data_IF_116316952842
#
_entry.id   IF_116316952842
#
_cell.length_a   1.000
_cell.length_b   1.000
_cell.length_c   1.000
_cell.angle_alpha   90.00
_cell.angle_beta   90.00
_cell.angle_gamma   90.00
#
_symmetry.space_group_name_H-M   'P 1'
#
loop_
_entity.id
_entity.type
_entity.pdbx_description
1 polymer ?
#
# COMPACT_ATOMS: atom_id res chain seq x y z
N UNK A 1 6.69 -65.45 35.48
CA UNK A 1 5.41 -65.97 35.47
C UNK A 1 4.45 -66.09 34.04
N UNK A 2 4.55 -67.37 33.44
CA UNK A 2 3.69 -68.19 32.79
C UNK A 2 4.31 -67.59 30.97
N UNK A 3 4.71 -67.72 29.93
CA UNK A 3 4.72 -69.04 29.05
C UNK A 3 3.73 -69.13 27.87
N UNK A 4 3.82 -69.17 26.57
CA UNK A 4 4.05 -70.58 26.32
C UNK A 4 4.03 -69.91 24.92
N UNK A 5 5.36 -70.50 24.28
CA UNK A 5 5.35 -70.40 22.65
C UNK A 5 4.34 -71.61 22.15
N UNK A 6 4.19 -71.90 20.58
CA UNK A 6 4.72 -72.80 19.83
C UNK A 6 4.09 -72.30 18.30
N UNK A 7 4.45 -72.32 17.03
CA UNK A 7 5.32 -72.65 16.12
C UNK A 7 4.06 -73.96 15.59
N UNK A 8 3.94 -73.71 14.45
CA UNK A 8 4.11 -74.40 13.48
C UNK A 8 4.33 -74.03 11.62
N UNK A 9 4.75 -75.04 10.92
CA UNK A 9 4.97 -74.96 9.90
C UNK A 9 4.38 -75.35 8.63
N UNK A 10 3.87 -74.30 7.55
CA UNK A 10 3.27 -75.27 6.47
C UNK A 10 3.63 -73.99 5.07
N UNK A 11 4.39 -74.68 4.41
CA UNK A 11 4.87 -73.91 3.15
C UNK A 11 4.17 -75.34 2.32
N UNK A 12 3.20 -74.29 1.20
CA UNK A 12 3.37 -74.88 -0.49
C UNK A 12 3.80 -74.17 -1.26
N UNK A 13 4.75 -75.14 -1.81
CA UNK A 13 5.85 -74.34 -3.51
C UNK A 13 4.22 -74.35 -4.22
N UNK A 14 4.20 -73.53 -5.07
CA UNK A 14 3.45 -72.78 -5.97
C UNK A 14 4.48 -72.36 -7.56
N UNK A 15 5.30 -73.02 -7.74
CA UNK A 15 5.58 -72.86 -9.34
C UNK A 15 5.88 -71.59 -10.07
N UNK A 16 7.24 -71.15 -10.54
CA UNK A 16 7.31 -70.28 -10.99
C UNK A 16 6.97 -70.60 -12.73
N UNK A 17 6.09 -69.80 -13.45
CA UNK A 17 6.17 -70.05 -14.90
C UNK A 17 6.96 -68.66 -15.40
N UNK A 18 8.24 -68.59 -15.71
CA UNK A 18 9.01 -67.48 -16.72
C UNK A 18 7.98 -68.11 -18.09
N UNK A 19 7.61 -66.78 -18.47
CA UNK A 19 7.62 -66.63 -19.62
C UNK A 19 8.28 -65.43 -20.24
N UNK A 20 9.22 -66.25 -21.15
CA UNK A 20 10.17 -65.67 -21.70
C UNK A 20 9.03 -64.62 -23.00
N UNK A 21 8.43 -63.37 -22.99
CA UNK A 21 8.73 -62.58 -24.16
C UNK A 21 9.53 -62.49 -24.81
N UNK A 22 10.42 -63.08 -25.66
CA UNK A 22 11.34 -62.91 -26.93
C UNK A 22 10.93 -61.51 -27.21
N UNK A 23 12.20 -60.70 -27.07
CA UNK A 23 12.12 -59.31 -27.88
C UNK A 23 11.54 -59.16 -29.07
N UNK A 24 11.00 -57.93 -29.20
CA UNK A 24 10.87 -57.62 -30.75
C UNK A 24 11.11 -56.52 -30.49
N UNK A 25 12.37 -56.19 -31.59
CA UNK A 25 12.97 -55.07 -32.09
C UNK A 25 12.49 -53.93 -32.43
N UNK A 26 11.78 -52.83 -31.77
CA UNK A 26 11.24 -52.01 -33.20
C UNK A 26 12.33 -50.78 -32.20
N UNK A 27 13.33 -50.17 -32.51
CA UNK A 27 13.68 -48.66 -32.23
C UNK A 27 12.81 -47.61 -32.61
N UNK A 28 12.18 -47.68 -31.97
CA UNK A 28 11.15 -46.16 -32.38
C UNK A 28 11.85 -45.24 -31.11
N UNK A 29 12.72 -44.82 -31.18
CA UNK A 29 13.55 -43.59 -30.73
C UNK A 29 13.14 -42.73 -32.04
N UNK A 30 11.86 -42.37 -31.53
CA UNK A 30 11.39 -41.40 -31.78
C UNK A 30 11.31 -40.36 -30.76
N UNK A 31 12.31 -39.46 -31.42
CA UNK A 31 12.42 -38.08 -30.08
C UNK A 31 11.16 -37.93 -29.14
N UNK A 32 10.16 -37.71 -28.41
CA UNK A 32 9.44 -37.14 -27.59
C UNK A 32 9.42 -35.75 -28.88
N UNK A 33 8.01 -35.40 -28.98
CA UNK A 33 8.06 -34.02 -29.89
C UNK A 33 8.57 -32.53 -29.58
N UNK A 34 9.55 -32.55 -29.20
CA UNK A 34 10.16 -30.97 -28.39
C UNK A 34 9.15 -30.20 -27.88
N UNK A 35 8.44 -29.73 -27.24
CA UNK A 35 7.51 -29.10 -26.67
C UNK A 35 7.72 -27.74 -27.06
N UNK A 36 7.43 -26.72 -27.94
CA UNK A 36 7.43 -25.94 -28.43
C UNK A 36 7.46 -24.46 -27.28
N UNK A 37 8.51 -23.49 -27.34
CA UNK A 37 8.56 -22.35 -26.35
C UNK A 37 7.27 -21.56 -26.56
N UNK A 38 7.17 -20.63 -25.77
CA UNK A 38 6.06 -19.47 -26.00
C UNK A 38 5.46 -18.89 -27.20
N UNK A 39 6.92 -18.23 -27.29
CA UNK A 39 7.39 -17.63 -29.41
C UNK A 39 6.93 -18.52 -30.18
N UNK A 40 7.82 -19.41 -30.21
CA UNK A 40 7.02 -21.05 -31.06
C UNK A 40 5.96 -21.49 -31.11
N UNK A 41 5.35 -21.35 -29.77
CA UNK A 41 3.80 -21.76 -29.63
C UNK A 41 2.94 -20.46 -30.55
N UNK A 42 3.25 -18.98 -29.88
CA UNK A 42 2.61 -18.05 -30.71
C UNK A 42 2.42 -18.12 -31.96
N UNK A 43 3.53 -18.32 -33.05
CA UNK A 43 4.15 -18.23 -33.91
C UNK A 43 3.12 -19.51 -34.94
N UNK A 44 3.38 -20.59 -33.72
CA UNK A 44 2.08 -22.00 -34.89
C UNK A 44 0.75 -21.35 -34.43
N UNK A 45 0.45 -20.95 -33.78
CA UNK A 45 -1.28 -20.39 -33.37
C UNK A 45 -1.55 -18.97 -34.78
N UNK A 46 -2.24 -19.35 -35.49
CA UNK A 46 -2.66 -18.52 -36.22
C UNK A 46 -3.71 -16.90 -35.79
N UNK A 47 -4.48 -17.35 -34.73
CA UNK A 47 -5.14 -16.63 -33.96
C UNK A 47 -4.16 -15.39 -32.91
N UNK A 48 -2.45 -15.39 -33.09
CA UNK A 48 -1.57 -14.72 -32.42
C UNK A 48 -0.97 -14.26 -33.24
N UNK A 49 -1.19 -14.06 -34.44
CA UNK A 49 -0.35 -13.38 -35.18
C UNK A 49 0.06 -11.97 -35.37
N UNK A 50 -0.64 -11.52 -34.43
CA UNK A 50 -0.79 -9.92 -34.08
C UNK A 50 0.49 -10.09 -32.80
N UNK A 51 -0.01 -10.89 -31.71
CA UNK A 51 0.95 -11.04 -30.33
C UNK A 51 2.54 -10.97 -31.47
N UNK A 52 2.86 -11.81 -32.38
CA UNK A 52 4.04 -12.16 -32.45
C UNK A 52 4.86 -10.83 -33.48
N UNK A 53 3.59 -10.34 -34.04
CA UNK A 53 4.19 -8.96 -34.77
C UNK A 53 4.41 -8.05 -33.57
N UNK A 54 3.53 -7.69 -32.71
CA UNK A 54 4.16 -6.70 -31.24
C UNK A 54 5.06 -7.11 -30.82
N UNK A 55 5.69 -8.29 -30.38
CA UNK A 55 6.99 -8.91 -29.97
C UNK A 55 7.87 -8.72 -30.45
N UNK A 56 8.23 -8.41 -32.22
CA UNK A 56 8.93 -8.34 -33.40
C UNK A 56 8.91 -6.53 -33.30
N UNK A 57 8.18 -5.38 -33.00
CA UNK A 57 7.98 -4.36 -33.11
C UNK A 57 8.33 -3.58 -31.53
N UNK A 58 8.19 -4.11 -30.78
CA UNK A 58 8.63 -3.64 -29.49
C UNK A 58 10.47 -3.42 -28.85
N UNK A 59 10.30 -2.76 -28.19
CA UNK A 59 11.74 -2.40 -27.65
C UNK A 59 12.49 -3.51 -26.79
N UNK A 60 13.28 -3.97 -26.42
CA UNK A 60 13.78 -5.01 -25.39
C UNK A 60 13.73 -6.31 -26.13
N UNK A 61 13.76 -6.49 -27.08
CA UNK A 61 14.12 -7.91 -27.36
C UNK A 61 13.00 -8.72 -26.75
N UNK A 62 12.08 -8.89 -26.90
CA UNK A 62 11.16 -9.56 -26.19
C UNK A 62 10.86 -10.73 -26.42
N UNK A 63 11.25 -11.23 -28.18
CA UNK A 63 11.20 -12.22 -28.75
C UNK A 63 12.48 -13.19 -27.86
N UNK A 64 13.44 -12.30 -27.98
CA UNK A 64 14.75 -13.32 -27.28
C UNK A 64 14.39 -13.61 -25.74
N UNK A 65 13.59 -12.85 -24.89
CA UNK A 65 13.71 -12.80 -24.06
C UNK A 65 12.19 -13.50 -23.18
N UNK A 66 11.22 -13.52 -24.24
CA UNK A 66 10.47 -14.73 -24.03
C UNK A 66 10.21 -16.51 -24.43
N UNK A 67 11.63 -16.59 -25.35
CA UNK A 67 12.28 -17.45 -25.76
C UNK A 67 12.94 -18.50 -24.67
N UNK A 68 13.48 -17.58 -24.24
CA UNK A 68 14.62 -17.81 -23.29
C UNK A 68 14.28 -18.56 -21.86
N UNK A 69 15.00 -19.09 -20.91
CA UNK A 69 14.68 -19.48 -19.47
C UNK A 69 13.77 -18.95 -19.18
N UNK A 70 12.22 -19.33 -18.94
CA UNK A 70 10.99 -19.36 -17.73
C UNK A 70 11.43 -20.16 -16.68
N UNK A 71 9.97 -20.13 -15.53
CA UNK A 71 8.75 -20.66 -16.66
C UNK A 71 8.34 -18.95 -16.46
N UNK A 72 7.65 -18.76 -17.80
CA UNK A 72 6.78 -17.57 -17.98
C UNK A 72 5.33 -17.83 -17.65
N UNK A 73 4.39 -17.11 -17.39
CA UNK A 73 2.76 -16.80 -17.37
C UNK A 73 2.52 -15.89 -18.63
N UNK A 74 2.24 -15.95 -19.57
CA UNK A 74 2.05 -15.64 -20.40
C UNK A 74 0.60 -15.27 -20.85
N UNK A 75 -0.25 -13.88 -20.38
CA UNK A 75 -1.87 -13.61 -21.23
C UNK A 75 -1.58 -13.12 -22.52
N UNK A 76 -2.39 -14.04 -23.23
CA UNK A 76 -1.61 -13.97 -25.22
C UNK A 76 -3.37 -13.05 -25.53
N UNK A 77 -2.90 -12.37 -25.98
CA UNK A 77 -4.50 -11.30 -26.88
C UNK A 77 -4.70 -11.99 -28.07
N UNK A 78 -5.77 -12.27 -28.60
CA UNK A 78 -6.20 -12.62 -29.74
C UNK A 78 -5.96 -11.45 -31.18
N UNK A 79 -5.71 -12.24 -31.97
CA UNK A 79 -5.76 -11.15 -33.47
C UNK A 79 -6.96 -10.26 -33.10
N UNK A 80 -8.41 -10.21 -32.74
CA UNK A 80 -9.41 -9.57 -32.53
C UNK A 80 -9.27 -8.59 -31.13
N UNK A 81 -8.40 -9.20 -30.26
CA UNK A 81 -8.28 -7.81 -29.25
C UNK A 81 -7.03 -6.84 -29.69
N UNK A 82 -6.19 -7.19 -30.37
CA UNK A 82 -5.16 -6.67 -31.17
C UNK A 82 -6.29 -5.51 -31.86
N UNK A 83 -6.69 -5.90 -32.92
CA UNK A 83 -8.02 -5.02 -33.69
C UNK A 83 -8.58 -4.09 -32.75
N UNK A 84 -9.46 -4.67 -31.41
CA UNK A 84 -9.72 -3.57 -30.57
C UNK A 84 -9.23 -2.46 -29.74
N UNK A 85 -8.00 -3.23 -29.92
CA UNK A 85 -6.84 -1.87 -29.65
C UNK A 85 -6.72 -0.72 -30.49
N UNK A 86 -6.36 -0.82 -31.79
CA UNK A 86 -6.18 -0.42 -32.47
C UNK A 86 -7.52 0.82 -33.00
N UNK A 87 -8.70 0.24 -32.59
CA UNK A 87 -9.91 0.63 -33.39
C UNK A 87 -10.40 1.47 -31.74
N UNK A 88 -9.91 1.53 -30.45
CA UNK A 88 -10.21 2.58 -29.66
C UNK A 88 -9.25 3.84 -29.99
N UNK A 89 -8.24 4.18 -30.35
CA UNK A 89 -7.36 5.16 -30.93
C UNK A 89 -7.50 5.29 -32.86
N UNK A 90 -7.96 6.38 -32.73
CA UNK A 90 -8.33 7.07 -34.26
C UNK A 90 -7.20 7.31 -34.66
N UNK A 91 -6.03 7.17 -33.84
CA UNK A 91 -4.35 7.70 -34.29
C UNK A 91 -3.79 6.08 -34.72
N UNK A 92 -4.49 5.02 -34.68
CA UNK A 92 -3.62 3.82 -34.49
C UNK A 92 -4.49 3.10 -35.58
N UNK A 93 -3.66 2.76 -37.17
CA UNK A 93 -4.04 2.03 -38.07
C UNK A 93 -3.41 0.95 -38.09
N UNK A 94 -2.22 0.39 -37.27
CA UNK A 94 -1.24 -0.75 -37.11
C UNK A 94 -0.67 -0.62 -36.37
N UNK A 95 0.07 -1.84 -35.68
CA UNK A 95 0.80 -1.73 -34.26
C UNK A 95 1.93 -0.52 -34.45
N UNK A 96 2.36 -0.50 -35.43
CA UNK A 96 3.56 0.11 -35.73
C UNK A 96 3.29 1.73 -35.55
N UNK A 97 2.15 2.14 -35.55
CA UNK A 97 1.45 3.50 -34.97
C UNK A 97 1.45 3.54 -33.59
N UNK A 98 2.02 2.72 -32.66
CA UNK A 98 1.93 2.64 -31.44
C UNK A 98 3.05 3.07 -30.72
N UNK A 99 3.85 3.41 -29.98
CA UNK A 99 5.02 3.70 -29.30
C UNK A 99 6.10 2.69 -28.79
N UNK A 100 6.67 2.45 -29.76
CA UNK A 100 7.64 1.34 -29.31
C UNK A 100 7.89 0.42 -28.07
N UNK A 101 8.12 2.08 -27.02
CA UNK A 101 8.17 1.74 -25.63
C UNK A 101 7.48 1.43 -24.84
N UNK A 102 6.20 1.88 -24.96
CA UNK A 102 4.80 1.67 -24.54
C UNK A 102 4.46 0.26 -24.80
N UNK A 103 4.72 0.37 -26.43
CA UNK A 103 4.04 -1.25 -26.79
C UNK A 103 5.09 -2.16 -26.16
N UNK A 104 6.10 -2.05 -25.78
CA UNK A 104 7.15 -2.65 -24.59
C UNK A 104 6.43 -3.24 -23.19
N UNK A 105 6.11 -1.76 -22.72
CA UNK A 105 5.62 -1.83 -21.42
C UNK A 105 3.89 -3.11 -21.24
N UNK A 106 3.33 -2.74 -22.26
CA UNK A 106 1.94 -3.17 -22.56
C UNK A 106 1.87 -4.93 -23.23
N UNK A 107 3.22 -5.60 -23.48
CA UNK A 107 3.42 -6.34 -23.80
C UNK A 107 3.47 -7.11 -22.53
N UNK A 108 4.74 -6.69 -21.69
CA UNK A 108 5.33 -6.93 -19.93
C UNK A 108 4.65 -6.97 -19.10
N UNK A 109 2.84 -6.16 -19.51
CA UNK A 109 2.37 -6.39 -18.70
C UNK A 109 1.38 -7.19 -18.66
N UNK A 110 1.39 -8.10 -20.20
CA UNK A 110 0.73 -9.11 -20.20
C UNK A 110 2.13 -11.03 -19.94
N UNK A 111 2.77 -10.38 -19.18
CA UNK A 111 3.90 -11.60 -18.90
C UNK A 111 4.04 -11.23 -17.81
N UNK A 112 3.83 -12.31 -16.39
CA UNK A 112 3.82 -12.78 -15.15
C UNK A 112 4.75 -13.89 -14.70
N UNK A 113 5.86 -13.45 -14.32
CA UNK A 113 7.40 -14.00 -13.62
C UNK A 113 6.88 -15.84 -12.88
N UNK A 114 6.53 -16.53 -13.32
CA UNK A 114 6.42 -17.89 -12.65
C UNK A 114 5.30 -18.83 -13.83
N UNK A 115 5.04 -19.99 -13.43
CA UNK A 115 4.07 -20.58 -14.02
C UNK A 115 3.14 -20.70 -13.57
N UNK A 116 2.07 -19.99 -13.23
CA UNK A 116 0.52 -20.13 -12.96
C UNK A 116 -0.51 -20.25 -14.01
N UNK A 117 -1.22 -21.05 -13.51
CA UNK A 117 -2.48 -21.78 -14.23
C UNK A 117 -3.33 -21.16 -13.69
N UNK A 118 -4.17 -21.34 -14.50
CA UNK A 118 -6.16 -20.93 -14.18
C UNK A 118 -6.65 -21.61 -12.88
N UNK A 119 -5.82 -22.72 -12.39
CA UNK A 119 -6.46 -23.29 -11.16
C UNK A 119 -5.41 -22.93 -10.06
N UNK A 120 -4.43 -22.59 -10.45
CA UNK A 120 -3.60 -21.59 -9.49
C UNK A 120 -4.63 -19.94 -9.12
N UNK A 121 -4.76 -19.69 -10.20
CA UNK A 121 -5.78 -18.31 -9.82
C UNK A 121 -7.16 -18.20 -9.02
N UNK A 122 -7.73 -19.59 -9.53
CA UNK A 122 -9.21 -20.19 -9.04
C UNK A 122 -8.93 -20.06 -7.52
N UNK A 123 -7.83 -20.81 -7.20
CA UNK A 123 -7.84 -21.55 -5.61
C UNK A 123 -7.47 -20.20 -5.23
N UNK A 124 -6.61 -19.24 -5.49
CA UNK A 124 -6.32 -17.75 -4.93
C UNK A 124 -7.71 -17.11 -4.88
N UNK A 125 -8.83 -17.04 -5.39
CA UNK A 125 -9.90 -16.12 -5.42
C UNK A 125 -9.98 -14.96 -6.39
N UNK A 126 -10.15 -13.38 -5.64
CA UNK A 126 -9.68 -12.33 -6.20
C UNK A 126 -8.35 -11.67 -5.70
N UNK A 127 -7.60 -11.10 -6.77
CA UNK A 127 -6.84 -10.65 -6.25
C UNK A 127 -5.23 -10.14 -6.86
N UNK A 128 -4.24 -9.31 -6.78
CA UNK A 128 -3.38 -9.09 -7.56
C UNK A 128 -1.57 -10.01 -7.62
N UNK A 129 -1.15 -9.72 -9.25
CA UNK A 129 0.07 -10.52 -9.42
C UNK A 129 0.56 -10.12 -9.60
N UNK A 130 2.20 -10.03 -10.21
CA UNK A 130 3.06 -8.87 -10.63
C UNK A 130 3.16 -9.19 -11.71
N UNK A 131 3.25 -8.33 -12.49
CA UNK A 131 3.37 -7.97 -14.35
C UNK A 131 5.09 -8.02 -14.46
N UNK A 132 6.12 -8.81 -15.46
CA UNK A 132 6.93 -7.68 -16.01
C UNK A 132 7.42 -6.04 -16.46
N UNK A 133 5.73 -5.42 -16.51
CA UNK A 133 5.88 -4.48 -16.50
C UNK A 133 6.81 -3.29 -15.04
N UNK A 134 7.24 -2.31 -15.74
CA UNK A 134 7.74 -1.41 -14.82
C UNK A 134 6.34 -0.76 -14.47
N UNK A 135 6.38 -0.03 -13.22
CA UNK A 135 5.36 0.58 -12.68
C UNK A 135 5.98 1.65 -11.39
N UNK A 136 5.21 2.68 -10.93
CA UNK A 136 5.88 3.40 -9.71
C UNK A 136 6.65 3.11 -8.83
N UNK A 137 8.12 3.82 -8.30
CA UNK A 137 8.83 3.64 -7.99
C UNK A 137 10.34 2.63 -8.50
N UNK A 138 9.82 2.09 -10.16
CA UNK A 138 10.62 1.13 -10.51
C UNK A 138 10.08 -0.25 -10.08
N UNK A 139 9.39 -0.62 -9.18
CA UNK A 139 8.57 -1.68 -8.98
C UNK A 139 8.02 -2.33 -10.31
N UNK A 140 7.67 -3.59 -10.01
CA UNK A 140 6.91 -4.20 -11.53
C UNK A 140 5.20 -4.11 -11.18
N UNK A 141 4.44 -3.83 -11.85
CA UNK A 141 2.92 -3.29 -12.09
C UNK A 141 2.28 -4.23 -11.63
N UNK A 142 1.51 -4.04 -10.71
CA UNK A 142 0.16 -5.36 -10.74
C UNK A 142 -0.47 -5.73 -11.44
N UNK A 143 -1.11 -6.85 -11.46
CA UNK A 143 -2.24 -6.80 -12.04
C UNK A 143 -3.32 -7.43 -11.34
N UNK A 144 -4.87 -6.49 -10.92
CA UNK A 144 -5.73 -7.18 -10.62
C UNK A 144 -6.30 -8.50 -11.40
N UNK A 145 -6.74 -9.70 -10.72
CA UNK A 145 -7.36 -10.64 -10.95
C UNK A 145 -8.41 -11.35 -10.40
N UNK A 146 -9.61 -11.54 -11.09
CA UNK A 146 -11.19 -12.43 -10.69
C UNK A 146 -11.52 -13.40 -11.34
N UNK A 147 -12.27 -14.08 -10.28
CA UNK A 147 -12.34 -15.53 -10.59
C UNK A 147 -13.21 -16.08 -10.45
N UNK A 148 -14.42 -14.93 -10.19
CA UNK A 148 -16.20 -15.30 -9.71
C UNK A 148 -16.97 -15.46 -11.17
N UNK A 149 -16.19 -15.22 -12.07
CA UNK A 149 -16.75 -15.17 -13.25
C UNK A 149 -15.75 -16.04 -14.50
N UNK A 150 -15.23 -16.78 -14.41
CA UNK A 150 -14.16 -17.24 -14.78
C UNK A 150 -13.17 -16.45 -14.60
N UNK A 151 -11.74 -16.32 -15.01
CA UNK A 151 -10.59 -15.59 -14.44
C UNK A 151 -10.74 -14.60 -15.90
N UNK A 152 -10.42 -13.25 -15.12
CA UNK A 152 -10.38 -11.91 -15.52
C UNK A 152 -9.46 -11.17 -15.25
N UNK A 153 -8.96 -10.22 -15.92
CA UNK A 153 -7.90 -8.90 -15.64
C UNK A 153 -8.33 -8.25 -16.13
N UNK A 154 -8.09 -7.07 -14.62
CA UNK A 154 -8.52 -5.89 -14.84
C UNK A 154 -9.86 -5.36 -14.88
N UNK A 155 -10.56 -6.34 -14.85
CA UNK A 155 -12.15 -6.30 -15.21
C UNK A 155 -12.14 -5.55 -17.00
N UNK A 156 -10.88 -5.78 -17.68
CA UNK A 156 -10.74 -5.76 -19.18
C UNK A 156 -10.83 -7.01 -19.68
N UNK A 157 -10.08 -7.87 -19.35
CA UNK A 157 -10.01 -8.87 -20.42
C UNK A 157 -10.17 -10.41 -19.97
N UNK A 158 -10.84 -11.00 -20.51
CA UNK A 158 -11.22 -12.34 -19.58
C UNK A 158 -10.33 -13.41 -20.68
N UNK A 159 -10.02 -14.71 -19.56
CA UNK A 159 -9.39 -15.77 -20.35
C UNK A 159 -10.29 -16.67 -21.17
N UNK A 160 -9.72 -16.73 -22.41
CA UNK A 160 -10.69 -18.06 -23.55
C UNK A 160 -10.05 -18.96 -23.37
N UNK A 161 -8.97 -19.12 -23.74
CA UNK A 161 -8.08 -20.85 -23.42
C UNK A 161 -7.29 -20.64 -22.47
N UNK A 162 -7.61 -21.41 -21.24
CA UNK A 162 -6.42 -21.60 -19.88
C UNK A 162 -5.63 -22.30 -20.40
N UNK A 163 -4.77 -22.52 -19.42
CA UNK A 163 -3.22 -23.46 -19.51
C UNK A 163 -2.77 -24.21 -20.39
N UNK A 164 -2.40 -22.98 -21.78
CA UNK A 164 -1.75 -23.79 -23.00
C UNK A 164 -0.25 -23.95 -22.60
N UNK A 165 -0.11 -25.27 -22.34
CA UNK A 165 1.35 -25.76 -22.12
C UNK A 165 2.63 -25.67 -23.05
N UNK A 166 3.54 -24.45 -22.69
CA UNK A 166 4.99 -24.31 -23.28
C UNK A 166 6.25 -25.03 -22.14
N UNK A 167 7.14 -24.72 -23.49
CA UNK A 167 8.49 -25.72 -22.29
C UNK A 167 9.10 -24.44 -21.78
N UNK A 168 8.86 -23.26 -21.57
CA UNK A 168 9.13 -22.38 -20.71
C UNK A 168 7.78 -21.76 -20.17
N UNK A 169 6.92 -22.19 -19.75
CA UNK A 169 5.75 -21.56 -19.15
C UNK A 169 4.56 -22.09 -19.78
N UNK A 170 3.38 -21.42 -19.03
CA UNK A 170 1.98 -21.07 -19.39
C UNK A 170 1.59 -20.40 -20.30
N UNK A 171 0.91 -20.64 -21.74
CA UNK A 171 0.00 -19.73 -22.13
C UNK A 171 -1.26 -19.79 -21.39
N UNK A 172 -2.14 -18.45 -21.20
CA UNK A 172 -3.50 -18.27 -21.71
C UNK A 172 -3.70 -17.44 -22.64
N UNK A 173 -5.13 -17.21 -23.73
CA UNK A 173 -5.41 -16.80 -24.48
C UNK A 173 -6.24 -15.79 -23.73
N UNK A 174 -6.43 -14.53 -24.63
CA UNK A 174 -7.43 -13.50 -23.72
C UNK A 174 -8.34 -13.07 -24.69
N UNK A 175 -8.98 -12.43 -24.38
CA UNK A 175 -9.82 -11.52 -25.11
C UNK A 175 -9.89 -10.03 -25.65
N UNK A 176 -9.04 -9.43 -24.77
CA UNK A 176 -8.36 -7.73 -24.88
C UNK A 176 -7.20 -7.78 -24.53
N UNK A 177 -6.05 -6.42 -25.34
CA UNK A 177 -5.07 -6.53 -24.95
C UNK A 177 -4.95 -5.34 -23.77
N UNK A 178 -4.62 -5.62 -22.77
CA UNK A 178 -4.57 -5.16 -21.23
C UNK A 178 -3.49 -3.91 -20.89
N UNK A 179 -4.62 -3.22 -21.15
CA UNK A 179 -3.21 -1.49 -20.64
C UNK A 179 -2.65 -1.77 -19.35
N UNK A 180 -1.83 -0.24 -19.06
CA UNK A 180 -0.89 -0.29 -17.97
C UNK A 180 -2.25 0.48 -17.04
N UNK A 181 -2.54 -0.19 -16.03
CA UNK A 181 -3.29 0.40 -14.94
C UNK A 181 -2.50 1.48 -14.28
N UNK A 182 -3.39 2.86 -13.87
CA UNK A 182 -2.97 3.61 -13.08
C UNK A 182 -3.70 3.09 -11.76
N UNK A 183 -3.96 4.31 -10.63
CA UNK A 183 -4.75 4.22 -9.33
C UNK A 183 -5.91 4.07 -9.65
N UNK A 184 -6.62 4.75 -10.41
CA UNK A 184 -8.06 4.79 -10.68
C UNK A 184 -8.44 3.47 -11.18
N UNK A 185 -7.65 2.75 -12.00
CA UNK A 185 -7.83 1.96 -12.96
C UNK A 185 -8.00 0.20 -11.97
N UNK A 186 -6.99 0.07 -11.26
CA UNK A 186 -7.18 -0.47 -9.90
C UNK A 186 -8.09 -0.26 -9.04
N UNK A 187 -8.45 1.12 -8.29
CA UNK A 187 -9.74 0.95 -8.00
C UNK A 187 -11.21 1.00 -8.39
N UNK A 188 -11.49 0.80 -9.58
CA UNK A 188 -12.75 0.74 -10.34
C UNK A 188 -12.49 -1.09 -10.47
N UNK A 189 -11.05 -1.31 -10.65
CA UNK A 189 -11.19 -3.31 -11.17
C UNK A 189 -11.48 -4.20 -10.20
N UNK A 190 -10.90 -3.46 -8.60
CA UNK A 190 -11.15 -4.22 -7.19
C UNK A 190 -12.69 -3.93 -6.46
N UNK A 191 -13.78 -4.68 -6.81
CA UNK A 191 -14.99 -5.03 -5.62
C UNK A 191 -14.78 -4.35 -4.58
N UNK A 192 -13.83 -5.14 -3.96
CA UNK A 192 -13.42 -4.38 -2.20
C UNK A 192 -13.38 -2.95 -2.16
N UNK A 193 -13.26 -2.21 -3.01
CA UNK A 193 -12.43 -0.78 -3.37
C UNK A 193 -14.43 0.15 -4.02
N UNK A 194 -15.29 -0.29 -3.90
CA UNK A 194 -16.24 0.16 -4.81
C UNK A 194 -17.23 1.14 -4.20
N UNK A 195 -16.94 1.08 -2.73
CA UNK A 195 -17.26 1.86 -2.03
C UNK A 195 -16.18 3.66 -2.10
N UNK A 196 -15.41 3.30 -2.19
CA UNK A 196 -14.45 4.09 -2.61
C UNK A 196 -14.65 4.89 -3.94
N UNK A 197 -14.75 4.07 -4.56
CA UNK A 197 -15.06 4.56 -5.79
C UNK A 197 -16.26 4.99 -5.96
N UNK A 198 -17.29 4.83 -5.18
CA UNK A 198 -18.25 5.35 -5.44
C UNK A 198 -18.32 6.76 -4.54
N UNK A 199 -17.93 7.07 -3.39
CA UNK A 199 -17.45 8.19 -2.82
C UNK A 199 -16.97 9.25 -3.66
N UNK A 200 -15.76 8.87 -4.65
CA UNK A 200 -15.07 9.72 -5.11
C UNK A 200 -15.70 9.97 -6.25
N UNK A 201 -16.89 9.27 -7.33
CA UNK A 201 -17.69 9.95 -8.22
C UNK A 201 -18.79 9.95 -7.84
N UNK A 202 -19.66 10.34 -6.46
CA UNK A 202 -20.68 10.98 -6.23
C UNK A 202 -20.98 12.86 -6.33
N UNK A 203 -22.51 13.07 -7.00
CA UNK A 203 -22.73 14.14 -7.54
C UNK A 203 -21.38 14.39 -8.98
N UNK A 204 -21.13 13.81 -9.91
CA UNK A 204 -20.06 14.09 -10.43
C UNK A 204 -18.61 14.46 -9.55
N UNK A 205 -18.26 14.62 -8.57
CA UNK A 205 -17.26 14.91 -8.29
C UNK A 205 -15.40 14.50 -8.68
N UNK A 206 -14.86 15.18 -9.06
CA UNK A 206 -13.56 15.28 -9.80
C UNK A 206 -12.61 15.73 -8.42
N UNK A 207 -12.53 16.06 -7.70
CA UNK A 207 -11.63 16.31 -6.86
C UNK A 207 -10.18 15.60 -6.83
N UNK A 208 -10.23 14.36 -6.65
CA UNK A 208 -9.73 13.29 -6.30
C UNK A 208 -8.97 12.75 -7.35
N UNK A 209 -9.89 12.42 -8.63
CA UNK A 209 -9.14 12.26 -10.20
C UNK A 209 -8.47 13.28 -10.67
N UNK A 210 -8.81 14.54 -10.40
CA UNK A 210 -7.95 15.61 -10.45
C UNK A 210 -6.82 15.59 -9.80
N UNK A 211 -6.46 15.58 -8.65
CA UNK A 211 -5.17 15.15 -8.18
C UNK A 211 -4.74 14.17 -8.83
N UNK A 212 -4.75 13.30 -8.70
CA UNK A 212 -4.35 11.84 -9.28
C UNK A 212 -4.12 11.85 -10.76
N UNK A 213 -4.40 13.18 -11.75
CA UNK A 213 -4.19 13.49 -12.82
C UNK A 213 -2.65 14.19 -13.21
N UNK A 214 -2.58 14.98 -11.90
CA UNK A 214 -1.33 15.93 -11.64
C UNK A 214 -0.24 15.22 -11.77
N UNK A 215 0.86 15.49 -12.65
CA UNK A 215 1.95 14.31 -12.86
C UNK A 215 2.40 14.50 -11.46
N UNK A 216 3.42 13.41 -11.18
CA UNK A 216 4.09 12.95 -10.30
C UNK A 216 3.77 11.29 -9.54
N UNK A 217 4.30 11.07 -8.50
CA UNK A 217 3.93 9.81 -8.02
C UNK A 217 3.34 10.02 -6.39
N UNK A 218 2.22 9.07 -6.14
CA UNK A 218 1.55 8.85 -5.09
C UNK A 218 1.68 7.65 -4.39
N UNK A 219 1.38 7.51 -3.06
CA UNK A 219 1.16 6.51 -2.13
C UNK A 219 -0.35 6.58 -1.68
N UNK A 220 -1.47 5.91 -1.88
CA UNK A 220 -2.73 6.04 -1.40
C UNK A 220 -3.32 5.10 -0.60
N UNK A 221 -3.54 5.28 0.57
CA UNK A 221 -3.94 4.46 1.60
C UNK A 221 -5.67 3.99 1.06
N UNK A 222 -6.26 3.38 0.19
CA UNK A 222 -7.57 3.34 -0.48
C UNK A 222 -8.50 2.48 0.84
N UNK A 223 -9.00 2.87 1.55
CA UNK A 223 -10.48 2.21 2.44
C UNK A 223 -10.91 1.21 1.64
N UNK A 224 -11.32 -0.07 2.21
CA UNK A 224 -12.06 -0.92 1.83
C UNK A 224 -13.52 -0.73 1.79
N UNK A 225 -14.52 -1.61 1.36
CA UNK A 225 -15.91 -1.41 1.67
C UNK A 225 -16.32 -1.61 3.25
N UNK A 226 -15.60 -2.39 3.88
CA UNK A 226 -15.75 -2.65 5.49
C UNK A 226 -15.11 -1.49 6.02
N UNK A 227 -14.54 -0.93 5.54
CA UNK A 227 -13.97 0.38 6.47
C UNK A 227 -15.01 1.61 6.16
N UNK A 228 -14.93 2.23 5.10
CA UNK A 228 -16.28 3.01 4.52
C UNK A 228 -17.66 2.94 5.29
N UNK A 229 -18.15 1.01 5.35
CA UNK A 229 -19.46 0.90 5.89
C UNK A 229 -19.34 1.20 7.65
N UNK A 230 -18.36 0.96 8.16
CA UNK A 230 -17.90 1.13 9.05
C UNK A 230 -17.82 2.53 9.55
N UNK A 231 -17.60 3.41 8.56
CA UNK A 231 -17.44 4.98 8.95
C UNK A 231 -18.38 5.97 9.39
N UNK A 232 -18.58 6.26 10.42
CA UNK A 232 -19.62 7.52 10.60
C UNK A 232 -19.22 8.99 10.48
N UNK A 233 -18.03 9.05 10.05
CA UNK A 233 -18.34 10.51 9.43
C UNK A 233 -18.32 11.59 11.36
N UNK A 234 -17.51 11.03 12.49
CA UNK A 234 -18.19 11.22 13.52
C UNK A 234 -17.87 12.88 14.18
N UNK A 235 -17.12 13.62 13.19
CA UNK A 235 -16.41 15.28 13.40
C UNK A 235 -17.19 15.76 11.60
N UNK A 236 -18.11 15.02 11.03
CA UNK A 236 -18.97 16.08 10.03
C UNK A 236 -17.73 16.39 8.99
N UNK A 237 -16.40 16.15 8.89
CA UNK A 237 -15.70 16.81 8.17
C UNK A 237 -15.89 16.35 6.24
N UNK A 238 -15.45 17.36 5.63
CA UNK A 238 -15.91 17.16 4.13
C UNK A 238 -15.29 15.71 3.48
N UNK A 239 -16.17 14.70 2.54
CA UNK A 239 -15.44 13.71 2.15
C UNK A 239 -14.13 13.62 1.80
N UNK A 240 -13.75 15.21 0.81
CA UNK A 240 -13.10 15.48 -0.04
C UNK A 240 -11.66 15.74 0.90
N UNK A 241 -11.90 16.11 2.04
CA UNK A 241 -10.67 16.80 2.57
C UNK A 241 -10.35 15.55 3.38
N UNK A 242 -11.58 14.18 3.82
CA UNK A 242 -11.02 13.29 3.90
C UNK A 242 -10.08 12.47 3.29
N UNK A 243 -10.78 11.93 1.94
CA UNK A 243 -9.82 11.46 0.90
C UNK A 243 -8.74 11.96 0.52
N UNK A 244 -8.01 13.40 0.51
CA UNK A 244 -6.94 13.86 0.34
C UNK A 244 -6.31 13.71 1.06
N UNK A 245 -6.46 13.15 2.51
CA UNK A 245 -5.94 12.54 4.20
C UNK A 245 -5.55 11.19 3.49
N UNK A 246 -5.84 10.45 2.75
CA UNK A 246 -5.71 9.32 2.19
C UNK A 246 -4.62 8.94 1.21
N UNK A 247 -4.23 10.58 0.65
CA UNK A 247 -3.02 10.46 -0.45
C UNK A 247 -1.79 10.99 -0.07
N UNK A 248 -0.45 10.59 -0.10
CA UNK A 248 0.67 11.55 0.41
C UNK A 248 1.26 11.76 -1.15
N UNK A 249 1.20 12.63 -1.34
CA UNK A 249 1.94 13.65 -2.93
C UNK A 249 3.32 13.19 -2.64
N UNK A 250 4.03 13.44 -4.01
CA UNK A 250 5.23 13.27 -4.17
C UNK A 250 6.30 11.96 -3.83
N UNK A 251 5.34 10.76 -3.46
CA UNK A 251 6.04 9.57 -3.52
C UNK A 251 5.40 8.50 -3.51
N UNK A 252 6.10 7.57 -3.93
CA UNK A 252 5.64 6.09 -4.40
C UNK A 252 6.06 5.28 -3.20
N UNK A 253 5.89 4.88 -2.22
CA UNK A 253 6.17 3.93 -1.19
C UNK A 253 5.71 2.28 -1.19
N UNK A 254 6.54 1.68 -1.06
CA UNK A 254 6.15 0.24 -0.93
C UNK A 254 6.41 0.01 0.43
N UNK A 255 5.03 -1.00 0.75
CA UNK A 255 5.28 -1.26 2.52
C UNK A 255 6.49 -1.36 3.39
N UNK A 256 7.69 -1.76 2.55
CA UNK A 256 8.84 -1.92 2.84
C UNK A 256 9.69 -0.76 2.75
N UNK A 257 9.57 0.46 2.29
CA UNK A 257 9.71 1.29 2.45
C UNK A 257 8.93 2.46 3.37
N UNK A 258 7.88 2.25 4.10
CA UNK A 258 7.64 3.02 5.04
C UNK A 258 8.64 2.36 6.58
N UNK A 259 8.52 3.74 7.23
CA UNK A 259 8.97 3.59 8.25
C UNK A 259 8.24 4.39 9.24
N UNK A 260 8.84 4.03 10.56
CA UNK A 260 7.71 5.33 11.95
C UNK A 260 8.56 7.11 11.14
N UNK A 261 7.31 7.14 11.37
CA UNK A 261 7.29 8.86 10.78
C UNK A 261 5.90 9.44 10.46
N UNK A 262 6.39 10.83 10.70
CA UNK A 262 5.17 11.41 10.11
C UNK A 262 5.61 12.13 8.33
N UNK A 263 4.42 12.11 7.82
CA UNK A 263 4.10 12.57 6.72
C UNK A 263 3.01 13.38 6.00
N UNK A 264 3.30 14.59 4.94
CA UNK A 264 2.15 15.12 4.59
C UNK A 264 1.12 15.02 3.74
N UNK A 265 0.02 14.40 4.20
CA UNK A 265 -1.21 14.21 3.40
C UNK A 265 -1.37 15.52 2.32
N UNK A 266 -2.19 14.80 1.51
CA UNK A 266 -2.80 16.19 0.20
C UNK A 266 -3.77 16.77 1.11
N UNK A 267 -4.32 16.78 2.18
CA UNK A 267 -5.17 17.32 2.79
C UNK A 267 -4.36 18.43 3.29
N UNK A 268 -5.61 19.66 3.54
CA UNK A 268 -4.88 20.88 4.40
C UNK A 268 -5.75 21.52 5.16
N UNK A 269 -5.61 22.16 6.59
CA UNK A 269 -6.52 22.93 6.89
C UNK A 269 -6.61 23.58 6.70
N UNK A 270 -7.38 24.89 7.35
CA UNK A 270 -8.10 26.12 6.61
C UNK A 270 -6.96 27.21 6.30
N UNK A 271 -5.99 27.28 6.69
CA UNK A 271 -4.73 27.95 6.39
C UNK A 271 -4.07 27.62 5.58
N UNK A 272 -4.32 26.52 4.60
CA UNK A 272 -3.83 25.92 3.65
C UNK A 272 -2.49 24.99 3.55
N UNK A 273 -2.43 24.65 4.74
CA UNK A 273 -1.15 23.99 5.45
C UNK A 273 -1.40 22.70 5.20
N UNK A 274 -0.35 21.52 4.56
CA UNK A 274 -0.56 20.07 4.56
C UNK A 274 -0.82 19.51 5.75
N UNK A 275 -1.61 18.77 5.94
CA UNK A 275 -2.40 17.56 7.17
C UNK A 275 -0.75 16.57 7.35
N UNK A 276 -0.45 16.20 8.52
CA UNK A 276 0.12 15.19 8.71
C UNK A 276 -0.61 13.73 8.78
N UNK A 277 0.26 12.67 8.53
CA UNK A 277 -0.22 11.45 9.35
C UNK A 277 0.51 10.59 9.63
N UNK A 278 0.29 9.80 10.79
CA UNK A 278 1.53 8.93 11.59
C UNK A 278 1.58 7.77 10.95
N UNK A 279 2.55 7.32 10.49
CA UNK A 279 3.10 6.01 10.06
C UNK A 279 3.89 5.14 11.07
N UNK A 280 3.08 3.74 11.84
CA UNK A 280 3.72 3.11 12.68
C UNK A 280 3.94 2.02 11.90
N UNK A 281 5.12 1.16 11.88
CA UNK A 281 5.80 -0.23 11.48
C UNK A 281 6.21 -1.39 11.61
N UNK A 282 5.78 -1.25 13.67
CA UNK A 282 6.33 -1.90 14.40
C UNK A 282 5.66 -3.47 14.51
N UNK A 283 4.15 -3.18 14.02
CA UNK A 283 3.68 -4.52 13.86
C UNK A 283 2.69 -4.66 12.78
N UNK A 284 3.10 -4.34 11.31
CA UNK A 284 2.57 -4.25 10.41
C UNK A 284 2.78 -2.55 10.20
N UNK A 285 1.72 -2.27 9.24
CA UNK A 285 1.68 -0.63 8.89
C UNK A 285 0.30 -0.05 9.20
N UNK A 286 0.56 0.65 10.40
CA UNK A 286 -0.78 1.34 11.08
C UNK A 286 -0.58 2.85 10.94
N UNK A 287 -1.66 3.63 10.58
CA UNK A 287 -2.05 4.93 10.03
C UNK A 287 -2.83 5.67 11.31
N UNK A 288 -2.24 6.50 12.05
CA UNK A 288 -2.62 7.55 13.21
C UNK A 288 -3.02 6.88 14.16
N UNK A 289 -2.91 5.78 14.42
CA UNK A 289 -2.95 4.14 15.23
C UNK A 289 -4.43 3.60 14.89
N UNK A 290 -5.39 4.46 14.14
CA UNK A 290 -6.38 3.60 14.15
C UNK A 290 -6.88 2.89 12.32
N UNK A 291 -6.37 2.75 11.84
CA UNK A 291 -6.02 2.40 10.24
C UNK A 291 -4.71 1.50 10.04
N UNK A 292 -5.26 0.14 9.50
CA UNK A 292 -3.95 -0.83 9.13
C UNK A 292 -3.93 -1.14 7.90
N UNK A 293 -2.91 -1.56 7.05
CA UNK A 293 -3.30 -2.06 5.28
C UNK A 293 -3.14 -3.38 6.12
N UNK A 294 -3.93 -3.85 5.03
CA UNK A 294 -4.53 -5.07 5.29
C UNK A 294 -4.27 -5.92 3.74
N UNK A 295 -4.10 -4.91 2.52
CA UNK A 295 -3.29 -5.45 1.40
C UNK A 295 -2.09 -4.54 0.65
N UNK A 296 -0.80 -4.93 0.86
CA UNK A 296 -0.09 -3.46 0.46
C UNK A 296 0.22 -4.03 -0.79
N UNK A 297 1.73 -2.66 -0.97
CA UNK A 297 2.07 -2.57 -2.41
C UNK A 297 1.27 -2.80 -3.97
N UNK A 298 -0.06 -2.64 -3.40
CA UNK A 298 -0.78 -2.83 -4.75
C UNK A 298 -0.37 -1.39 -5.93
N UNK A 299 0.73 -1.62 -7.25
CA UNK A 299 1.67 -1.21 -7.75
C UNK A 299 1.00 -0.62 -9.40
N UNK A 300 0.44 0.97 -9.46
CA UNK A 300 0.17 1.33 -10.62
C UNK A 300 1.13 2.16 -11.30
N UNK A 301 1.08 2.55 -12.33
CA UNK A 301 1.58 3.82 -13.52
C UNK A 301 2.38 5.43 -12.31
N UNK A 302 1.20 5.63 -11.85
CA UNK A 302 1.49 6.80 -11.05
C UNK A 302 1.36 7.11 -9.95
N UNK A 303 1.55 5.37 -9.26
CA UNK A 303 1.50 5.29 -7.70
C UNK A 303 1.24 3.90 -7.42
N UNK A 304 1.38 3.86 -5.60
CA UNK A 304 1.06 2.78 -4.97
C UNK A 304 -0.08 2.88 -4.50
N UNK A 305 -1.20 1.90 -4.53
CA UNK A 305 -2.19 1.67 -3.23
C UNK A 305 -1.32 0.46 -2.37
N UNK A 306 -2.20 0.99 -0.82
CA UNK A 306 -2.32 0.43 0.10
C UNK A 306 -3.54 0.26 0.72
N UNK A 307 -4.37 -1.37 0.21
CA UNK A 307 -5.76 -1.01 0.75
C UNK A 307 -5.49 -1.06 3.01
N UNK A 308 -6.69 0.06 2.97
CA UNK A 308 -6.77 -0.12 4.56
C UNK A 308 -8.33 0.08 5.00
N UNK A 309 -8.22 -1.16 6.47
CA UNK A 309 -9.07 -1.66 7.01
C UNK A 309 -10.18 -0.44 8.03
N UNK A 310 -9.60 0.84 7.71
CA UNK A 310 -10.72 1.80 7.99
C UNK A 310 -10.04 3.43 7.19
N UNK A 311 -11.18 3.77 7.63
CA UNK A 311 -10.97 5.38 6.67
C UNK A 311 -10.24 6.10 7.81
N UNK A 312 -9.33 6.88 7.67
CA UNK A 312 -8.25 7.74 8.14
C UNK A 312 -9.05 9.23 7.92
N UNK A 313 -9.27 9.68 9.11
CA UNK A 313 -10.41 10.60 9.16
C UNK A 313 -9.49 11.78 9.54
N UNK A 314 -9.50 13.44 9.19
CA UNK A 314 -8.87 13.86 9.45
C UNK A 314 -8.12 14.48 10.98
N UNK A 315 -6.57 13.89 11.38
CA UNK A 315 -6.15 13.81 12.58
C UNK A 315 -6.05 15.19 13.56
N UNK A 316 -6.84 15.48 14.90
CA UNK A 316 -6.41 16.32 16.03
C UNK A 316 -5.05 16.19 16.70
N UNK A 317 -4.82 17.04 17.20
CA UNK A 317 -2.99 17.19 17.96
C UNK A 317 -3.83 15.98 18.82
N UNK A 318 -4.76 15.64 19.26
CA UNK A 318 -5.11 14.38 20.33
C UNK A 318 -4.44 12.80 19.37
N UNK A 319 -5.21 13.05 18.30
CA UNK A 319 -4.85 11.91 17.19
C UNK A 319 -3.57 11.50 17.39
N UNK A 320 -2.43 12.50 17.43
CA UNK A 320 -1.38 12.19 16.97
C UNK A 320 -0.82 11.72 18.28
N UNK A 321 -0.95 12.84 19.56
CA UNK A 321 -0.41 12.18 20.82
C UNK A 321 -0.80 10.23 21.27
N UNK A 322 -2.15 10.29 20.67
CA UNK A 322 -2.67 8.61 21.31
C UNK A 322 -1.87 7.70 19.91
N UNK A 323 -1.01 8.52 18.32
CA UNK A 323 -1.11 7.03 17.62
C UNK A 323 0.67 7.09 18.11
N UNK A 324 1.13 8.05 18.27
CA UNK A 324 2.53 7.75 18.41
C UNK A 324 3.01 7.80 19.69
N UNK A 325 4.28 6.22 19.93
CA UNK A 325 4.21 6.06 21.20
C UNK A 325 5.33 6.54 21.83
N UNK A 326 5.87 7.36 21.70
CA UNK A 326 7.10 8.13 22.19
C UNK A 326 6.49 9.29 23.08
N UNK A 327 4.55 9.00 22.79
CA UNK A 327 4.48 10.46 23.37
C UNK A 327 3.07 9.78 24.78
N UNK A 328 3.38 8.34 24.74
CA UNK A 328 2.84 7.60 25.88
C UNK A 328 2.54 7.35 27.27
N UNK A 329 3.78 8.52 27.46
CA UNK A 329 3.95 8.98 29.05
C UNK A 329 3.45 10.07 29.13
N UNK A 330 2.69 11.43 27.80
CA UNK A 330 2.11 12.50 27.63
C UNK A 330 0.69 12.22 28.31
N UNK A 331 0.39 11.08 27.32
CA UNK A 331 -1.37 10.28 27.34
C UNK A 331 -1.09 10.16 28.51
N UNK A 332 -0.61 9.39 29.17
CA UNK A 332 -0.98 8.98 30.66
C UNK A 332 -0.84 10.16 31.85
N UNK A 333 -0.41 10.79 31.52
CA UNK A 333 -0.44 12.46 32.28
C UNK A 333 -1.44 12.95 31.91
N UNK A 334 -2.11 13.12 30.56
CA UNK A 334 -3.40 14.03 29.97
C UNK A 334 -4.35 13.01 30.63
N UNK A 335 -4.51 12.10 31.29
CA UNK A 335 -5.82 10.97 31.11
C UNK A 335 -5.69 10.14 32.70
N UNK A 336 -4.91 11.14 33.68
CA UNK A 336 -4.76 10.48 34.82
C UNK A 336 -6.40 10.26 35.88
N UNK A 337 -6.57 9.72 37.01
CA UNK A 337 -8.17 9.70 36.94
C UNK A 337 -8.33 10.41 38.27
N UNK A 338 -7.58 11.15 38.99
CA UNK A 338 -7.62 11.88 39.51
C UNK A 338 -7.89 13.71 39.00
N UNK A 339 -7.78 14.12 38.23
CA UNK A 339 -7.67 15.17 36.98
C UNK A 339 -8.94 16.18 37.39
N UNK A 340 -9.35 16.62 37.31
CA UNK A 340 -10.48 17.99 37.67
C UNK A 340 -10.37 18.59 36.30
N UNK A 341 -9.87 18.92 35.45
CA UNK A 341 -9.72 19.36 34.10
C UNK A 341 -9.51 18.15 33.01
N UNK A 342 -9.94 18.45 31.64
CA UNK A 342 -10.21 17.84 30.90
C UNK A 342 -9.47 18.44 29.99
N UNK A 343 -7.82 17.86 29.49
CA UNK A 343 -7.46 18.43 28.16
C UNK A 343 -7.04 17.30 26.93
N UNK A 344 -7.84 15.92 27.01
CA UNK A 344 -8.18 15.52 26.09
C UNK A 344 -9.66 16.19 25.59
N UNK A 345 -10.84 16.75 25.93
CA UNK A 345 -11.77 17.32 25.68
C UNK A 345 -10.96 18.33 24.96
N UNK A 346 -10.71 19.24 25.55
CA UNK A 346 -10.11 20.14 24.96
C UNK A 346 -9.63 20.60 23.74
N UNK A 347 -8.14 19.83 24.00
CA UNK A 347 -7.23 19.96 22.71
C UNK A 347 -7.70 18.99 21.37
N UNK A 348 -9.35 18.43 21.43
CA UNK A 348 -9.98 17.45 20.36
C UNK A 348 -10.82 18.55 19.96
N UNK A 349 -11.24 19.61 20.49
CA UNK A 349 -12.10 20.53 20.07
C UNK A 349 -11.57 21.55 18.73
N UNK A 350 -12.32 22.54 18.28
CA UNK A 350 -12.06 23.06 17.24
C UNK A 350 -10.82 23.99 18.14
N UNK A 351 -9.44 24.77 17.09
CA UNK A 351 -8.32 24.82 17.74
C UNK A 351 -8.41 26.24 17.31
N UNK A 352 -7.28 27.00 16.38
CA UNK A 352 -5.72 26.29 16.58
C UNK A 352 -5.39 26.44 17.75
N UNK A 353 -4.41 25.27 18.15
CA UNK A 353 -3.60 24.68 19.21
C UNK A 353 -1.94 24.35 18.64
N UNK A 354 -1.27 25.53 19.26
CA UNK A 354 0.08 24.31 19.39
C UNK A 354 0.47 24.47 21.14
N UNK A 355 0.85 22.50 20.68
CA UNK A 355 1.26 21.92 21.26
C UNK A 355 2.95 21.42 21.26
N UNK A 356 3.48 21.97 22.32
CA UNK A 356 4.74 21.37 22.73
C UNK A 356 5.01 20.05 23.68
N UNK A 357 5.07 19.00 22.79
CA UNK A 357 4.49 17.52 23.40
C UNK A 357 6.09 16.65 24.43
N UNK A 358 6.03 16.98 25.07
CA UNK A 358 7.10 16.72 25.68
C UNK A 358 7.14 14.75 25.16
N UNK A 359 8.39 14.03 24.89
CA UNK A 359 8.76 12.55 24.85
C UNK A 359 8.78 11.81 25.62
N UNK A 360 8.54 10.53 25.92
CA UNK A 360 8.97 9.96 27.25
C UNK A 360 10.09 9.94 28.09
N UNK A 361 11.19 10.42 27.15
CA UNK A 361 12.42 10.58 27.69
C UNK A 361 12.16 11.76 28.60
N UNK A 362 11.81 12.84 28.04
CA UNK A 362 11.67 14.30 29.04
C UNK A 362 10.95 13.91 30.13
N UNK A 363 9.66 12.76 30.10
CA UNK A 363 9.12 12.41 31.90
C UNK A 363 9.70 11.80 32.10
N UNK A 364 10.96 11.07 31.96
CA UNK A 364 11.93 9.88 32.51
C UNK A 364 13.17 11.13 33.11
N UNK A 365 13.70 12.12 32.60
CA UNK A 365 13.96 13.07 32.77
C UNK A 365 13.60 13.97 34.14
N UNK A 366 12.26 14.44 34.14
CA UNK A 366 11.69 14.79 34.88
C UNK A 366 11.20 14.28 36.25
N UNK A 367 11.03 12.95 36.02
CA UNK A 367 11.34 12.09 37.66
C UNK A 367 12.31 12.09 38.40
N UNK A 368 13.28 12.23 37.42
CA UNK A 368 14.19 12.22 38.41
C UNK A 368 14.76 13.38 38.78
N UNK A 369 14.69 14.22 38.00
CA UNK A 369 15.00 15.54 38.48
C UNK A 369 14.51 15.62 40.06
N UNK A 370 12.72 15.66 40.14
CA UNK A 370 12.15 15.74 41.13
C UNK A 370 12.41 14.78 42.07
N UNK A 371 12.92 13.62 41.87
CA UNK A 371 13.21 12.00 43.05
C UNK A 371 11.96 11.54 43.20
N UNK A 372 11.12 11.60 42.28
CA UNK A 372 9.91 10.72 42.29
C UNK A 372 9.56 9.66 41.51
N UNK A 373 8.92 8.56 41.49
CA UNK A 373 9.56 7.43 41.10
C UNK A 373 8.36 7.23 40.24
N UNK A 374 6.96 7.62 40.07
CA UNK A 374 5.90 7.76 39.36
C UNK A 374 5.09 9.42 39.28
N UNK A 375 4.71 9.67 37.49
CA UNK A 375 3.49 10.45 37.45
C UNK A 375 2.72 10.76 38.34
N UNK A 376 2.23 9.55 39.29
CA UNK A 376 1.34 9.49 40.94
C UNK A 376 1.91 10.14 42.07
N UNK A 377 3.22 10.45 42.15
CA UNK A 377 3.90 11.19 43.01
C UNK A 377 3.65 12.39 42.69
N UNK A 378 3.30 13.65 41.57
CA UNK A 378 3.26 14.33 40.96
C UNK A 378 1.64 14.99 41.02
N UNK A 379 1.23 16.05 42.06
CA UNK A 379 0.51 16.43 43.07
C UNK A 379 -0.32 17.01 41.39
N UNK A 380 -1.68 16.86 41.66
CA UNK A 380 -2.69 17.68 40.06
C UNK A 380 -2.22 19.00 39.83
N UNK A 381 -2.23 19.81 40.73
CA UNK A 381 -2.35 21.23 40.41
C UNK A 381 -0.92 21.65 39.96
N UNK A 382 0.03 20.70 40.29
CA UNK A 382 1.63 20.99 39.74
C UNK A 382 1.75 20.36 38.50
N UNK A 383 1.27 19.52 38.02
CA UNK A 383 1.01 18.37 36.66
C UNK A 383 0.45 19.63 35.96
N UNK A 384 -0.77 19.90 36.17
CA UNK A 384 -1.76 21.11 35.55
C UNK A 384 -0.54 22.33 35.55
N UNK A 385 0.07 23.53 36.06
CA UNK A 385 1.01 24.08 36.07
C UNK A 385 1.96 23.97 34.68
N UNK A 386 2.14 22.50 34.62
CA UNK A 386 3.08 22.17 33.76
C UNK A 386 2.61 21.86 32.74
N UNK A 387 1.49 21.21 32.07
CA UNK A 387 1.33 20.96 30.89
C UNK A 387 0.27 22.48 30.29
N UNK A 388 -0.39 23.27 31.50
CA UNK A 388 -0.26 24.19 31.04
C UNK A 388 0.72 25.28 30.00
N UNK A 389 1.91 25.34 30.82
CA UNK A 389 3.23 25.46 29.68
C UNK A 389 3.44 24.89 28.10
N UNK A 390 3.06 23.83 28.64
CA UNK A 390 3.25 23.02 26.97
C UNK A 390 2.08 23.28 25.65
N UNK A 391 0.75 23.81 26.01
CA UNK A 391 -0.55 24.21 25.31
C UNK A 391 -0.30 25.70 25.04
N UNK A 392 -0.51 25.98 23.93
CA UNK A 392 -0.86 27.07 23.40
C UNK A 392 -2.40 27.59 22.45
N UNK A 393 -2.97 28.02 23.15
CA UNK A 393 -4.75 27.82 22.57
C UNK A 393 -4.70 29.63 21.48
N UNK A 394 -5.60 29.28 20.21
CA UNK A 394 -5.43 30.36 19.19
C UNK A 394 -4.55 30.67 18.50
N UNK A 395 -3.28 29.78 18.93
CA UNK A 395 -2.57 30.14 17.75
C UNK A 395 -2.17 28.72 16.75
N UNK A 396 -1.59 28.98 15.78
CA UNK A 396 -1.19 27.96 14.85
C UNK A 396 0.73 28.22 14.56
N UNK A 397 1.09 28.01 15.56
CA UNK A 397 2.75 28.55 15.25
C UNK A 397 3.47 27.44 14.55
N UNK A 398 3.33 27.52 13.45
CA UNK A 398 4.82 26.52 13.19
C UNK A 398 6.49 26.97 12.96
N UNK A 399 7.06 25.95 12.45
CA UNK A 399 8.39 25.94 12.56
C UNK A 399 9.03 27.84 11.94
N UNK A 400 8.27 27.70 10.95
CA UNK A 400 8.88 28.53 10.20
C UNK A 400 7.83 30.14 10.84
N UNK A 401 6.85 30.08 11.62
CA UNK A 401 6.53 31.12 12.50
C UNK A 401 7.73 31.47 14.06
N UNK A 402 8.28 30.39 14.06
CA UNK A 402 9.73 30.76 15.31
C UNK A 402 10.72 31.52 14.94
N UNK A 403 10.97 32.32 16.17
CA UNK A 403 12.24 33.55 15.45
C UNK A 403 13.10 33.76 16.62
N UNK A 404 14.56 33.68 16.65
CA UNK A 404 15.45 34.22 18.07
C UNK A 404 15.02 34.96 18.69
N UNK A 405 14.76 34.82 20.24
CA UNK A 405 13.83 35.40 21.13
C UNK A 405 11.89 35.28 20.92
N UNK A 406 11.61 34.74 19.97
CA UNK A 406 9.75 34.64 20.03
C UNK A 406 9.21 34.16 21.16
N UNK A 407 8.46 34.79 21.60
CA UNK A 407 7.48 35.04 22.93
C UNK A 407 6.15 34.03 22.64
N UNK A 408 6.27 32.99 22.95
CA UNK A 408 5.16 31.86 22.91
C UNK A 408 4.33 31.91 23.69
N UNK A 409 2.89 32.26 23.68
CA UNK A 409 2.01 32.48 24.70
C UNK A 409 1.25 31.36 25.53
N UNK A 410 1.84 30.44 26.19
CA UNK A 410 1.31 29.52 26.62
C UNK A 410 0.39 29.84 27.57
N UNK A 411 -0.62 28.64 28.06
CA UNK A 411 -1.58 28.69 28.97
C UNK A 411 -1.03 28.92 30.53
N UNK A 412 0.31 28.53 30.34
CA UNK A 412 1.25 28.74 32.15
C UNK A 412 1.98 30.28 31.54
N UNK A 413 1.86 30.56 30.91
CA UNK A 413 2.61 31.85 30.81
C UNK A 413 3.97 31.58 29.21
N UNK A 414 4.11 33.05 29.30
CA UNK A 414 5.15 33.16 28.15
C UNK A 414 6.37 31.90 28.18
N UNK A 415 6.86 31.24 27.17
CA UNK A 415 7.68 30.62 27.05
C UNK A 415 8.64 31.42 25.62
N UNK A 416 9.88 31.42 25.56
CA UNK A 416 10.63 31.71 24.85
C UNK A 416 11.14 30.90 23.71
N UNK A 417 11.08 31.10 22.54
CA UNK A 417 11.53 29.92 21.51
C UNK A 417 12.76 30.82 20.73
N UNK A 418 13.69 30.11 20.36
CA UNK A 418 14.75 30.28 19.44
C UNK A 418 15.65 29.18 18.58
N UNK A 419 15.79 29.48 17.47
CA UNK A 419 16.03 28.75 15.86
C UNK A 419 17.38 28.58 15.50
N UNK A 420 18.52 29.53 16.27
CA UNK A 420 20.08 29.97 16.23
C UNK A 420 20.46 28.72 16.99
N UNK A 421 21.10 27.59 15.87
CA UNK A 421 21.76 26.60 16.78
C UNK A 421 20.97 25.23 16.73
N UNK A 422 19.69 25.41 16.22
CA UNK A 422 18.34 24.47 16.71
C UNK A 422 17.30 24.71 17.85
N UNK A 423 15.73 24.60 16.77
CA UNK A 423 14.86 25.01 17.43
C UNK A 423 15.04 24.36 18.84
N UNK A 424 14.24 25.72 19.64
CA UNK A 424 14.45 25.71 21.52
C UNK A 424 13.51 26.13 22.16
N UNK A 425 13.62 25.90 23.08
CA UNK A 425 12.01 26.83 24.12
C UNK A 425 12.88 26.59 24.98
N UNK A 426 12.82 27.96 25.91
CA UNK A 426 13.20 28.24 27.16
C UNK A 426 12.22 29.37 28.05
N UNK A 427 12.11 28.43 29.47
CA UNK A 427 10.79 28.73 30.34
C UNK A 427 11.29 29.78 31.09
N UNK A 428 10.41 30.54 31.78
CA UNK A 428 10.85 31.38 33.03
C UNK A 428 11.65 31.26 34.13
N UNK A 429 12.43 29.60 34.27
CA UNK A 429 13.87 29.29 35.07
C UNK A 429 14.61 29.20 34.46
N UNK A 430 14.73 29.41 32.83
CA UNK A 430 15.85 29.66 32.51
C UNK A 430 16.30 28.34 31.97
N UNK A 431 15.45 26.88 32.15
CA UNK A 431 14.88 25.93 31.42
C UNK A 431 14.96 25.44 30.15
N UNK A 432 15.81 25.01 29.24
CA UNK A 432 16.13 24.89 27.85
C UNK A 432 15.74 23.58 27.29
N UNK A 433 14.67 23.36 26.24
CA UNK A 433 14.14 22.41 25.93
C UNK A 433 14.36 22.33 24.27
N UNK A 434 15.08 20.94 23.44
CA UNK A 434 15.14 21.36 22.53
C UNK A 434 13.91 20.37 21.90
N UNK A 435 13.74 21.32 20.68
CA UNK A 435 12.38 21.12 19.50
C UNK A 435 12.99 19.73 18.53
N UNK A 436 12.82 18.23 18.55
CA UNK A 436 13.43 17.06 17.78
C UNK A 436 12.32 16.86 16.86
N UNK A 437 11.10 17.41 16.47
CA UNK A 437 10.51 17.05 15.60
C UNK A 437 9.18 18.83 15.46
N UNK A 438 9.17 19.13 14.44
CA UNK A 438 8.30 20.53 14.08
C UNK A 438 7.24 19.67 13.40
N UNK A 439 6.25 20.93 12.92
CA UNK A 439 4.97 20.94 11.94
C UNK A 439 4.52 19.82 11.76
N UNK A 440 4.18 18.71 13.18
CA UNK A 440 3.50 17.91 13.28
C UNK A 440 1.52 18.67 12.68
N UNK A 441 1.44 18.65 11.88
CA UNK A 441 0.62 19.63 11.11
C UNK A 441 -1.13 18.53 11.67
N UNK A 442 -2.18 19.00 12.65
CA UNK A 442 -3.40 18.21 12.93
C UNK A 442 -4.25 19.44 12.41
N UNK A 443 -6.01 19.21 11.81
CA UNK A 443 -6.45 20.30 11.21
C UNK A 443 -7.29 21.46 12.48
N UNK A 444 -7.00 20.90 13.84
CA UNK A 444 -7.28 21.60 15.06
C UNK A 444 -5.61 22.28 15.49
N UNK A 445 -4.35 22.18 14.90
CA UNK A 445 -3.43 22.64 15.36
C UNK A 445 -2.23 22.08 15.18
N UNK A 446 -1.07 22.68 15.65
CA UNK A 446 0.48 22.01 15.35
C UNK A 446 0.87 21.45 16.45
N UNK A 447 1.73 20.44 16.42
CA UNK A 447 2.45 19.81 17.44
C UNK A 447 3.79 20.12 17.02
N UNK A 448 4.83 20.12 18.37
CA UNK A 448 6.42 20.33 17.98
C UNK A 448 6.81 19.21 18.98
N UNK A 449 7.59 18.63 18.68
CA UNK A 449 7.91 17.22 20.00
C UNK A 449 9.24 18.06 20.47
#
# INVERSE_FOLDING_TARGET
MNIISKISKIVPIIMLAFIFLACSNDDDNTPAPMQSNIVELASATADLSSLVAALQAADGDLVSVLSGAGPFTVLAPSNAAFQALLDSNPAWNTIADIDTAVLSQVLLNHVISGSVTSSDLTAGGAGYARTNASGAGGANLSIFYDTSNGVRFNNVSSVTTPDVEASNGVVHLVDAVIGLPNIVDHAVANPDLSELVGALTAGGNTTFTDLLATPGDFTVFAPVNSAFTGFTNPNGNDINDILSNHVIVGASALSTGLSNAYLNTAATNGDGDALSIYINTDDGVTLNGTSNVAAADIVATNGIIHAVDAVIDLPSVVTFATADPTFGTLVTALTRADLTFDYVTTLSSEGPFTVFAPINEAFTDLLTELGVESLGDIDEPTLKATLDHHAVAGLNVRAEDLTDAFTVPTLGGDITANVTGGATLTDANDRVSNIIATNVQAINGVIHA
#
